data_IF_492710309211
#
_entry.id   IF_492710309211
#
_cell.length_a   1.000
_cell.length_b   1.000
_cell.length_c   1.000
_cell.angle_alpha   90.00
_cell.angle_beta   90.00
_cell.angle_gamma   90.00
#
_symmetry.space_group_name_H-M   'P 1'
#
loop_
_entity.id
_entity.type
_entity.pdbx_description
1 polymer ?
#
# COMPACT_ATOMS: atom_id res chain seq x y z
N UNK A 1 22.79 31.63 -4.91
CA UNK A 1 22.33 30.54 -4.53
C UNK A 1 20.97 30.12 -4.65
N UNK A 2 20.66 29.37 -5.84
CA UNK A 2 19.18 28.95 -5.88
C UNK A 2 18.69 28.35 -4.17
N UNK A 3 17.48 29.53 -3.90
CA UNK A 3 16.92 28.77 -3.00
C UNK A 3 16.91 27.24 -2.84
N UNK A 4 17.48 26.58 -1.05
CA UNK A 4 16.87 25.44 -1.00
C UNK A 4 15.62 25.30 -1.44
N UNK A 5 15.59 24.10 -2.12
CA UNK A 5 14.05 23.90 -2.47
C UNK A 5 13.57 23.18 -0.93
N UNK A 6 12.29 23.98 -0.80
CA UNK A 6 11.51 23.30 0.69
C UNK A 6 10.90 22.03 -0.10
N UNK A 7 11.39 21.17 1.05
CA UNK A 7 10.91 19.84 1.24
C UNK A 7 9.23 20.05 0.66
N UNK A 8 8.69 19.32 -0.43
CA UNK A 8 7.30 19.03 -1.01
C UNK A 8 6.64 17.91 -0.98
N UNK A 9 5.96 18.25 0.47
CA UNK A 9 5.09 16.96 1.09
C UNK A 9 4.09 16.55 -0.17
N UNK A 10 3.46 17.56 -0.91
CA UNK A 10 2.33 17.07 -1.50
C UNK A 10 2.88 17.43 -3.13
N UNK A 11 3.65 16.99 -4.14
CA UNK A 11 4.06 17.03 -5.19
C UNK A 11 2.79 16.43 -5.93
N UNK A 12 2.10 17.47 -6.66
CA UNK A 12 1.40 17.23 -7.66
C UNK A 12 1.30 17.34 -9.44
N UNK A 13 0.07 17.17 -10.48
CA UNK A 13 0.39 16.99 -11.56
C UNK A 13 -1.03 17.60 -12.25
N UNK A 14 -0.85 18.15 -13.31
CA UNK A 14 -1.66 18.83 -14.45
C UNK A 14 -2.71 17.65 -14.80
N UNK A 15 -3.75 17.42 -14.77
CA UNK A 15 -4.61 16.79 -15.90
C UNK A 15 -4.45 16.25 -17.46
N UNK A 16 -4.36 15.76 -17.81
CA UNK A 16 -4.55 15.70 -19.57
C UNK A 16 -5.62 15.50 -20.03
N UNK A 17 -6.08 16.52 -20.64
CA UNK A 17 -7.27 16.19 -21.87
C UNK A 17 -8.32 16.58 -20.85
N UNK A 18 -8.80 16.75 -19.48
CA UNK A 18 -9.69 17.62 -18.75
C UNK A 18 -9.25 17.46 -17.71
N UNK A 19 -10.45 17.97 -16.18
CA UNK A 19 -10.18 18.34 -15.26
C UNK A 19 -10.61 17.05 -14.49
N UNK A 20 -10.12 17.71 -13.28
CA UNK A 20 -10.62 16.78 -11.92
C UNK A 20 -11.52 17.48 -11.42
N UNK A 21 -12.97 16.75 -11.01
CA UNK A 21 -13.92 17.45 -10.56
C UNK A 21 -14.53 16.85 -9.42
N UNK A 22 -14.81 17.22 -8.63
CA UNK A 22 -15.19 17.58 -7.09
C UNK A 22 -17.05 16.54 -6.73
N UNK A 23 -17.52 16.07 -6.59
CA UNK A 23 -18.65 15.41 -5.64
C UNK A 23 -19.47 14.55 -7.13
N UNK A 24 -20.15 14.06 -6.52
CA UNK A 24 -21.44 12.83 -7.16
C UNK A 24 -21.94 13.40 -8.24
N UNK A 25 -22.77 14.41 -7.88
CA UNK A 25 -23.68 15.14 -8.76
C UNK A 25 -22.83 15.76 -10.13
N UNK A 26 -21.51 16.11 -10.12
CA UNK A 26 -20.77 16.23 -11.60
C UNK A 26 -20.25 15.18 -12.08
N UNK A 27 -20.05 14.09 -11.75
CA UNK A 27 -20.11 12.62 -11.97
C UNK A 27 -21.34 11.66 -12.85
N UNK A 28 -22.16 12.48 -12.02
CA UNK A 28 -23.65 11.56 -12.20
C UNK A 28 -24.76 12.40 -13.44
N UNK A 29 -24.34 14.10 -13.93
CA UNK A 29 -24.80 14.38 -14.88
C UNK A 29 -23.98 14.17 -16.19
N UNK A 30 -22.60 13.67 -16.60
CA UNK A 30 -22.32 13.00 -17.44
C UNK A 30 -22.37 11.50 -17.74
N UNK A 31 -23.63 10.96 -17.27
CA UNK A 31 -23.53 9.75 -17.44
C UNK A 31 -25.03 9.85 -18.59
N UNK A 32 -24.65 8.75 -19.44
CA UNK A 32 -25.55 8.75 -20.69
C UNK A 32 -26.71 8.77 -20.56
N UNK A 33 -28.06 9.37 -21.30
CA UNK A 33 -29.62 8.86 -20.85
C UNK A 33 -29.86 8.04 -21.28
N UNK A 34 -30.50 7.11 -20.44
CA UNK A 34 -31.55 5.93 -21.28
C UNK A 34 -31.24 5.18 -19.97
N UNK A 35 -31.73 3.75 -20.34
CA UNK A 35 -31.14 2.27 -19.26
C UNK A 35 -30.21 1.97 -18.87
N UNK A 36 -29.59 2.00 -17.57
CA UNK A 36 -28.12 1.96 -17.85
C UNK A 36 -28.17 0.78 -16.65
N UNK A 37 -26.95 0.38 -16.51
CA UNK A 37 -26.31 -0.52 -15.74
C UNK A 37 -25.00 0.20 -15.18
N UNK A 38 -24.70 0.71 -13.77
CA UNK A 38 -23.45 1.26 -13.53
C UNK A 38 -22.65 0.66 -12.31
N UNK A 39 -21.66 -0.28 -12.89
CA UNK A 39 -20.88 -0.39 -11.64
C UNK A 39 -19.67 0.12 -11.20
N UNK A 40 -20.01 0.15 -9.75
CA UNK A 40 -18.70 1.09 -9.26
C UNK A 40 -17.67 -0.02 -8.38
N UNK A 41 -16.71 -0.45 -8.40
CA UNK A 41 -15.82 -1.43 -8.12
C UNK A 41 -14.80 -0.72 -7.48
N UNK A 42 -13.73 -1.15 -6.28
CA UNK A 42 -12.64 -0.91 -5.45
C UNK A 42 -12.55 -1.77 -4.37
N UNK A 43 -11.95 -1.73 -3.38
CA UNK A 43 -11.23 -2.22 -2.72
C UNK A 43 -12.58 -2.42 -1.30
N UNK A 44 -11.95 -3.42 -0.64
CA UNK A 44 -13.14 -3.58 0.66
C UNK A 44 -12.73 -2.67 1.46
N UNK A 45 -11.54 -1.38 1.67
CA UNK A 45 -11.72 -0.43 2.73
C UNK A 45 -12.26 0.79 2.26
N UNK A 46 -13.79 0.50 1.89
CA UNK A 46 -14.37 2.24 1.76
C UNK A 46 -15.79 1.64 2.57
N UNK A 47 -16.28 2.77 3.31
CA UNK A 47 -17.89 3.03 3.55
C UNK A 47 -18.39 2.52 2.16
N UNK A 48 -18.88 1.30 2.09
CA UNK A 48 -19.60 1.14 0.44
C UNK A 48 -21.24 1.57 1.10
N UNK A 49 -21.71 1.67 1.73
CA UNK A 49 -23.17 2.25 2.20
C UNK A 49 -23.74 3.82 1.67
N UNK A 50 -21.98 4.60 2.36
CA UNK A 50 -22.09 5.78 2.42
C UNK A 50 -21.90 6.69 0.58
N UNK A 51 -21.21 5.42 -0.20
CA UNK A 51 -20.71 5.84 -1.58
C UNK A 51 -21.81 5.32 -1.93
N UNK A 52 -22.82 4.30 -2.09
CA UNK A 52 -23.96 3.83 -2.65
C UNK A 52 -24.86 4.84 -2.22
N UNK A 53 -25.32 5.54 -1.44
CA UNK A 53 -26.16 6.54 -0.81
C UNK A 53 -25.82 7.96 -1.68
N UNK A 54 -24.37 8.60 -1.86
CA UNK A 54 -23.85 9.41 -2.20
C UNK A 54 -24.37 9.60 -3.94
N UNK A 55 -24.26 8.23 -4.28
CA UNK A 55 -24.10 8.17 -6.32
C UNK A 55 -25.72 8.29 -6.15
N UNK A 56 -26.83 7.29 -5.34
CA UNK A 56 -28.15 7.08 -5.15
C UNK A 56 -29.12 8.39 -5.33
N UNK A 57 -28.33 8.65 -3.97
CA UNK A 57 -28.88 10.36 -3.76
C UNK A 57 -28.77 11.47 -5.20
N UNK A 58 -27.94 11.37 -5.83
CA UNK A 58 -27.05 12.22 -6.68
C UNK A 58 -28.36 12.10 -8.37
N UNK A 59 -28.41 10.51 -8.36
CA UNK A 59 -29.49 10.10 -9.01
C UNK A 59 -30.80 10.74 -8.68
N UNK A 60 -31.01 10.32 -8.06
CA UNK A 60 -32.78 10.49 -7.82
C UNK A 60 -33.01 12.45 -7.85
N UNK A 61 -31.92 12.86 -7.60
CA UNK A 61 -31.90 14.57 -7.35
C UNK A 61 -31.93 14.87 -9.40
N UNK A 62 -31.11 13.98 -10.10
CA UNK A 62 -31.46 14.13 -11.34
C UNK A 62 -32.53 13.62 -11.93
N UNK A 63 -33.25 12.97 -11.00
CA UNK A 63 -34.73 12.81 -11.88
C UNK A 63 -34.71 11.12 -12.46
N UNK A 64 -33.66 10.82 -12.39
CA UNK A 64 -33.22 9.02 -12.34
C UNK A 64 -33.70 8.15 -11.69
N UNK A 65 -34.53 7.43 -11.87
CA UNK A 65 -35.06 6.21 -11.22
C UNK A 65 -33.86 4.88 -11.10
N UNK A 66 -33.72 5.10 -9.74
CA UNK A 66 -32.53 4.25 -9.37
C UNK A 66 -32.95 3.23 -8.50
N UNK A 67 -32.30 1.98 -8.98
CA UNK A 67 -32.46 0.92 -8.03
C UNK A 67 -30.64 0.40 -7.37
N UNK A 68 -30.30 -0.39 -6.48
CA UNK A 68 -29.26 -0.72 -5.86
C UNK A 68 -28.81 -2.03 -5.59
N UNK A 69 -27.81 -2.89 -5.95
CA UNK A 69 -27.74 -4.39 -5.65
C UNK A 69 -25.92 -4.26 -5.18
N UNK A 70 -26.18 -4.54 -4.18
CA UNK A 70 -24.52 -4.69 -3.17
C UNK A 70 -24.10 -6.07 -3.37
N UNK A 71 -22.89 -6.12 -3.98
CA UNK A 71 -22.54 -7.63 -4.20
C UNK A 71 -21.88 -8.19 -2.95
N UNK A 72 -21.85 -7.43 -1.66
CA UNK A 72 -21.12 -7.90 -0.90
C UNK A 72 -21.70 -8.91 0.11
N UNK A 73 -23.28 -8.53 -0.32
CA UNK A 73 -24.75 -9.69 0.04
C UNK A 73 -24.51 -10.97 -1.02
N UNK A 74 -24.13 -10.98 -1.55
CA UNK A 74 -24.15 -12.36 -2.81
C UNK A 74 -22.43 -12.98 -2.97
N UNK A 75 -21.66 -12.89 -1.74
CA UNK A 75 -20.52 -13.52 -1.56
C UNK A 75 -20.81 -14.84 -1.28
N UNK A 76 -20.13 -15.70 -1.61
CA UNK A 76 -20.18 -17.59 -0.94
C UNK A 76 -20.14 -17.13 0.54
N UNK A 77 -20.77 -18.16 1.25
CA UNK A 77 -20.59 -17.74 2.71
C UNK A 77 -19.35 -17.73 3.36
N UNK A 78 -18.83 -19.07 2.73
CA UNK A 78 -17.01 -19.29 3.12
C UNK A 78 -15.97 -18.42 1.59
N UNK A 79 -16.46 -17.45 1.68
CA UNK A 79 -15.72 -16.71 0.52
C UNK A 79 -14.22 -16.03 1.27
N UNK A 80 -14.39 -15.68 2.24
CA UNK A 80 -13.38 -15.22 3.33
C UNK A 80 -11.99 -16.16 3.30
N UNK A 81 -12.66 -17.64 3.63
CA UNK A 81 -11.77 -18.58 3.14
C UNK A 81 -11.12 -19.26 2.17
N UNK A 82 -11.53 -18.91 0.85
CA UNK A 82 -11.00 -19.02 -0.08
C UNK A 82 -9.81 -18.60 -0.55
N UNK A 83 -9.66 -17.16 0.06
CA UNK A 83 -8.21 -16.34 -0.34
C UNK A 83 -7.47 -15.99 0.38
N UNK A 84 -7.17 -16.52 1.53
CA UNK A 84 -5.92 -16.41 1.83
C UNK A 84 -5.11 -18.11 1.54
N UNK A 85 -3.55 -17.79 1.11
CA UNK A 85 -2.86 -18.71 1.06
C UNK A 85 -2.39 -19.33 2.44
N UNK A 86 -2.38 -20.36 2.64
CA UNK A 86 -1.61 -21.22 3.60
C UNK A 86 -0.17 -20.64 3.94
N UNK A 87 -0.25 -20.74 5.33
CA UNK A 87 0.88 -20.56 6.08
C UNK A 87 1.94 -21.18 6.04
N UNK A 88 3.27 -20.95 6.24
CA UNK A 88 4.09 -22.27 5.60
C UNK A 88 5.43 -21.09 6.83
N UNK A 89 5.72 -22.23 8.04
CA UNK A 89 5.11 -23.27 8.51
C UNK A 89 3.74 -23.12 8.80
N UNK A 90 3.13 -24.27 8.37
CA UNK A 90 1.26 -24.72 8.76
C UNK A 90 0.99 -24.15 10.63
N UNK A 91 0.18 -22.76 10.35
CA UNK A 91 0.07 -22.25 11.72
C UNK A 91 0.79 -21.18 12.55
N UNK A 92 2.05 -20.92 11.36
CA UNK A 92 2.52 -19.66 11.88
C UNK A 92 1.80 -17.72 11.07
N UNK A 93 0.72 -17.10 11.85
CA UNK A 93 -0.14 -16.58 11.17
C UNK A 93 0.36 -15.62 10.30
N UNK A 94 2.12 -14.96 10.68
CA UNK A 94 2.41 -13.70 10.28
C UNK A 94 3.85 -14.48 9.25
N UNK A 95 3.99 -16.11 8.69
CA UNK A 95 4.33 -16.13 7.68
C UNK A 95 3.82 -16.79 6.83
N UNK A 96 3.78 -16.08 5.88
CA UNK A 96 2.23 -15.97 5.05
C UNK A 96 2.44 -15.79 3.50
N UNK A 97 2.66 -16.78 2.32
CA UNK A 97 2.69 -15.70 1.04
C UNK A 97 1.90 -15.19 0.86
N UNK A 98 1.96 -14.55 -0.30
CA UNK A 98 1.05 -13.80 -1.22
C UNK A 98 -0.22 -14.84 -1.79
N UNK A 99 -1.41 -14.01 -1.23
CA UNK A 99 -2.55 -14.71 -2.14
C UNK A 99 -2.23 -14.67 -3.68
N UNK A 100 -2.60 -15.76 -4.40
CA UNK A 100 -2.90 -16.13 -6.00
C UNK A 100 -4.39 -16.07 -6.41
N UNK A 101 -5.22 -16.02 -5.04
CA UNK A 101 -7.20 -15.50 -5.69
C UNK A 101 -6.97 -14.80 -6.30
N UNK A 102 -8.62 -14.67 -6.75
CA UNK A 102 -8.81 -13.61 -7.93
C UNK A 102 -10.24 -13.56 -7.19
N UNK A 103 -10.82 -11.98 -6.98
CA UNK A 103 -12.09 -10.80 -7.22
C UNK A 103 -13.41 -12.35 -7.06
N UNK A 104 -12.94 -12.82 -8.27
CA UNK A 104 -14.37 -13.92 -8.67
C UNK A 104 -14.59 -14.89 -7.83
N UNK A 105 -13.30 -15.84 -6.48
CA UNK A 105 -13.36 -16.41 -6.40
C UNK A 105 -14.37 -16.48 -4.35
N UNK A 106 -14.46 -14.52 -4.86
CA UNK A 106 -15.68 -14.25 -3.46
C UNK A 106 -16.47 -15.07 -3.93
N UNK A 107 -17.03 -15.48 -5.24
CA UNK A 107 -18.44 -16.02 -5.68
C UNK A 107 -18.96 -16.98 -5.81
N UNK A 108 -20.05 -17.78 -5.65
CA UNK A 108 -20.79 -18.91 -6.29
C UNK A 108 -21.00 -18.91 -7.97
N UNK A 109 -21.48 -17.47 -7.56
CA UNK A 109 -22.17 -17.46 -8.75
C UNK A 109 -22.38 -15.65 -8.94
N UNK A 110 -21.63 -14.48 -9.70
CA UNK A 110 -21.57 -13.34 -9.79
C UNK A 110 -23.07 -13.25 -10.17
N UNK A 111 -23.58 -12.03 -9.36
CA UNK A 111 -24.81 -11.63 -9.52
C UNK A 111 -25.14 -11.19 -10.50
N UNK A 112 -26.06 -11.01 -11.52
CA UNK A 112 -26.61 -10.08 -12.83
C UNK A 112 -27.96 -9.25 -12.54
N UNK A 113 -27.14 -8.01 -12.46
CA UNK A 113 -28.85 -7.16 -12.14
C UNK A 113 -29.44 -6.82 -13.11
N UNK A 114 -30.79 -6.91 -12.41
CA UNK A 114 -31.72 -6.27 -13.74
C UNK A 114 -31.83 -5.07 -14.11
N UNK A 115 -32.16 -5.25 -15.90
CA UNK A 115 -31.93 -3.75 -16.56
C UNK A 115 -33.22 -2.89 -16.07
N UNK A 116 -32.67 -1.67 -15.75
CA UNK A 116 -34.00 -0.33 -14.97
C UNK A 116 -34.42 -0.52 -16.68
N UNK A 117 -35.75 0.00 -16.52
CA UNK A 117 -36.66 0.71 -18.22
C UNK A 117 -36.67 2.08 -18.10
N UNK A 118 -36.85 2.86 -19.19
CA UNK A 118 -36.74 4.30 -18.90
C UNK A 118 -35.32 4.90 -18.95
N UNK A 119 -35.37 5.88 -18.18
CA UNK A 119 -33.66 6.59 -17.85
C UNK A 119 -33.57 6.27 -16.70
N UNK A 120 -33.76 5.21 -16.18
CA UNK A 120 -33.13 4.51 -14.80
C UNK A 120 -31.38 3.98 -14.91
N UNK A 121 -31.17 3.94 -14.01
CA UNK A 121 -29.51 2.91 -13.71
C UNK A 121 -30.01 2.57 -12.32
N UNK A 122 -29.35 0.81 -12.76
CA UNK A 122 -29.05 -0.06 -11.73
C UNK A 122 -27.86 0.31 -11.44
N UNK A 123 -27.44 0.78 -10.12
CA UNK A 123 -26.22 1.07 -9.15
C UNK A 123 -25.64 -0.65 -8.62
N UNK A 124 -24.58 -1.10 -9.29
CA UNK A 124 -24.15 -2.31 -8.38
C UNK A 124 -23.02 -1.72 -8.02
N UNK A 125 -22.35 -2.07 -7.03
CA UNK A 125 -21.22 -1.79 -6.32
C UNK A 125 -20.70 -2.99 -4.78
N UNK A 126 -19.23 -2.63 -4.98
CA UNK A 126 -18.40 -3.47 -4.05
C UNK A 126 -17.56 -4.22 -4.73
N UNK A 127 -16.42 -4.60 -4.33
CA UNK A 127 -15.44 -5.33 -4.85
C UNK A 127 -15.96 -6.67 -5.47
N UNK A 128 -15.99 -6.67 -6.52
CA UNK A 128 -16.13 -7.57 -7.80
C UNK A 128 -17.63 -6.92 -8.65
N UNK A 129 -17.75 -5.57 -8.64
CA UNK A 129 -19.31 -5.13 -9.18
C UNK A 129 -18.68 -5.24 -11.10
N UNK A 130 -17.25 -5.16 -10.85
CA UNK A 130 -16.99 -4.69 -12.61
C UNK A 130 -17.44 -6.52 -13.19
N UNK A 131 -17.61 -7.42 -12.46
CA UNK A 131 -17.55 -9.06 -12.91
C UNK A 131 -19.14 -9.03 -13.48
N UNK A 132 -19.88 -7.76 -13.13
CA UNK A 132 -21.39 -8.42 -13.10
C UNK A 132 -22.13 -7.46 -14.67
N UNK A 133 -21.05 -7.96 -15.20
CA UNK A 133 -21.43 -7.34 -16.79
C UNK A 133 -21.88 -5.88 -17.29
N UNK A 134 -21.05 -4.46 -16.67
CA UNK A 134 -21.99 -3.32 -16.16
C UNK A 134 -21.88 -2.73 -18.32
N UNK A 135 -23.24 -1.51 -17.96
CA UNK A 135 -22.51 -0.53 -19.50
C UNK A 135 -21.48 0.47 -19.10
N UNK A 136 -21.42 0.89 -17.62
CA UNK A 136 -20.69 1.85 -17.40
C UNK A 136 -20.22 1.15 -16.33
N UNK A 137 -18.38 1.35 -15.73
CA UNK A 137 -17.37 1.02 -15.20
C UNK A 137 -17.18 2.22 -14.25
N UNK A 138 -17.30 2.69 -13.25
CA UNK A 138 -16.61 3.22 -11.89
C UNK A 138 -15.47 2.66 -11.52
N UNK A 139 -14.38 3.31 -10.74
CA UNK A 139 -13.61 2.75 -9.97
C UNK A 139 -13.53 3.92 -8.62
N UNK A 140 -13.93 3.52 -7.72
CA UNK A 140 -14.12 4.06 -6.40
C UNK A 140 -12.60 3.51 -5.39
N UNK A 141 -11.24 4.41 -5.46
CA UNK A 141 -10.30 4.33 -4.91
C UNK A 141 -10.12 5.11 -3.31
N UNK A 142 -9.23 4.18 -2.41
CA UNK A 142 -8.50 4.85 -1.14
C UNK A 142 -6.96 4.45 -1.41
N UNK A 143 -6.22 5.47 -0.83
CA UNK A 143 -5.08 4.91 -0.68
C UNK A 143 -4.56 4.13 0.30
N UNK A 144 -3.70 2.83 0.13
CA UNK A 144 -3.55 1.66 1.11
C UNK A 144 -3.37 2.02 2.60
N UNK A 145 -2.64 3.10 2.89
CA UNK A 145 -2.65 3.83 4.26
C UNK A 145 -3.74 4.21 5.05
N UNK A 146 -4.69 4.61 4.31
CA UNK A 146 -6.03 4.86 4.87
C UNK A 146 -6.91 3.23 5.68
N UNK A 147 -7.16 2.13 5.09
CA UNK A 147 -7.10 1.34 5.01
C UNK A 147 -6.10 0.30 6.02
N UNK A 148 -5.01 0.63 6.09
CA UNK A 148 -4.04 0.19 6.99
C UNK A 148 -4.25 0.89 8.30
N UNK A 149 -4.36 1.89 8.53
CA UNK A 149 -4.40 3.12 9.74
C UNK A 149 -6.03 2.70 10.17
N UNK A 150 -7.08 2.52 9.43
CA UNK A 150 -8.27 1.76 9.94
C UNK A 150 -8.45 0.65 10.60
N UNK A 151 -7.68 -0.71 10.24
CA UNK A 151 -7.53 -1.53 10.56
C UNK A 151 -6.85 -1.22 11.89
N UNK A 152 -5.96 -0.67 12.05
CA UNK A 152 -5.02 -0.72 13.37
C UNK A 152 -5.36 0.34 14.66
N UNK A 153 -6.77 1.15 13.94
CA UNK A 153 -7.33 1.45 14.96
C UNK A 153 -9.08 0.81 15.48
N UNK A 154 -9.19 0.30 14.86
CA UNK A 154 -10.47 -1.46 14.82
C UNK A 154 -11.96 -0.48 14.11
N UNK A 155 -11.44 0.47 13.34
CA UNK A 155 -12.81 1.62 12.95
C UNK A 155 -13.58 1.01 11.51
N UNK A 156 -14.26 0.67 11.91
CA UNK A 156 -15.26 0.02 10.54
C UNK A 156 -16.44 1.63 10.30
N UNK A 157 -16.99 1.29 8.86
CA UNK A 157 -17.24 0.33 8.01
C UNK A 157 -15.29 -0.26 7.24
N UNK A 158 -14.54 1.10 7.35
CA UNK A 158 -13.16 1.24 6.54
C UNK A 158 -12.55 0.11 6.69
N UNK A 159 -11.96 -0.28 8.03
CA UNK A 159 -11.24 -0.99 8.41
C UNK A 159 -11.37 -2.62 8.53
N UNK A 160 -12.23 -2.46 7.52
CA UNK A 160 -12.46 -4.47 7.49
C UNK A 160 -11.63 -4.95 5.93
N UNK A 161 -11.33 -6.45 6.35
CA UNK A 161 -10.81 -7.13 4.82
C UNK A 161 -11.80 -7.34 4.59
N UNK A 162 -11.41 -7.94 3.00
CA UNK A 162 -12.15 -8.39 1.80
C UNK A 162 -13.09 -9.38 2.12
N UNK A 163 -14.24 -9.90 2.07
CA UNK A 163 -14.99 -10.91 2.43
C UNK A 163 -15.63 -11.04 3.98
N UNK A 164 -15.12 -9.94 4.79
CA UNK A 164 -15.48 -9.86 6.21
C UNK A 164 -15.77 -8.20 6.40
N UNK A 165 -16.72 -8.08 5.86
CA UNK A 165 -17.23 -6.47 6.20
C UNK A 165 -18.28 -6.11 7.86
N UNK A 166 -18.37 -6.89 8.05
CA UNK A 166 -19.09 -7.16 9.89
C UNK A 166 -18.03 -7.31 10.86
N UNK A 167 -16.92 -7.38 10.55
CA UNK A 167 -15.78 -7.48 11.75
C UNK A 167 -14.31 -6.47 11.60
N UNK A 168 -13.86 -6.34 12.39
CA UNK A 168 -12.61 -5.69 12.44
C UNK A 168 -11.80 -6.19 11.64
N UNK A 169 -10.90 -6.08 10.76
CA UNK A 169 -10.01 -6.41 9.73
C UNK A 169 -8.68 -7.05 10.68
N UNK A 170 -8.06 -7.29 10.08
CA UNK A 170 -6.37 -7.54 10.71
C UNK A 170 -5.65 -7.76 9.18
N UNK A 171 -4.26 -6.84 9.62
CA UNK A 171 -3.07 -6.22 8.76
C UNK A 171 -2.56 -6.98 8.10
N UNK A 172 -1.87 -8.67 8.35
CA UNK A 172 -1.71 -9.77 8.00
C UNK A 172 -2.78 -9.75 6.78
N UNK A 173 -3.89 -10.20 7.14
CA UNK A 173 -4.74 -10.31 5.79
C UNK A 173 -5.37 -9.53 5.23
N UNK A 174 -4.96 -8.08 5.25
CA UNK A 174 -5.50 -7.21 4.43
C UNK A 174 -3.47 -6.99 3.58
N UNK A 175 -2.43 -7.38 4.13
CA UNK A 175 -1.10 -7.05 3.17
C UNK A 175 -1.07 -8.38 2.40
N UNK A 176 -1.21 -10.09 2.88
CA UNK A 176 -0.66 -11.19 2.62
C UNK A 176 -1.91 -11.58 1.40
N UNK A 177 -3.35 -11.14 1.77
CA UNK A 177 -4.76 -11.53 0.93
C UNK A 177 -5.34 -10.55 0.09
N UNK A 178 -5.63 -9.32 1.15
CA UNK A 178 -6.44 -8.92 -0.16
C UNK A 178 -5.92 -7.83 -0.60
N UNK A 179 -4.44 -6.85 -0.39
CA UNK A 179 -4.17 -6.16 -1.72
C UNK A 179 -3.74 -7.21 -3.02
N UNK A 180 -2.80 -8.29 -2.71
CA UNK A 180 -2.43 -9.00 -3.66
C UNK A 180 -3.64 -9.29 -4.48
N UNK A 181 -4.93 -9.73 -4.38
CA UNK A 181 -6.36 -9.82 -4.98
C UNK A 181 -6.48 -8.97 -5.32
N UNK A 182 -6.93 -7.75 -4.84
CA UNK A 182 -7.69 -6.68 -5.42
C UNK A 182 -6.81 -5.74 -6.13
N UNK A 183 -5.19 -5.69 -5.97
CA UNK A 183 -4.46 -5.01 -6.89
C UNK A 183 -4.45 -5.91 -8.49
N UNK A 184 -4.33 -7.33 -7.88
CA UNK A 184 -4.61 -8.15 -9.29
C UNK A 184 -6.13 -7.78 -10.03
N UNK A 185 -7.03 -7.62 -9.71
CA UNK A 185 -8.29 -7.09 -9.80
C UNK A 185 -8.52 -5.87 -10.67
N UNK A 186 -8.01 -4.83 -9.70
CA UNK A 186 -8.19 -3.23 -10.35
C UNK A 186 -7.35 -3.30 -11.59
N UNK A 187 -5.98 -3.99 -11.61
CA UNK A 187 -5.07 -3.98 -13.00
C UNK A 187 -5.87 -4.47 -14.19
N UNK A 188 -6.41 -5.94 -13.63
CA UNK A 188 -7.43 -6.41 -15.02
C UNK A 188 -8.76 -5.58 -15.70
N UNK A 189 -9.52 -4.67 -14.69
CA UNK A 189 -10.04 -3.68 -14.68
C UNK A 189 -9.57 -2.18 -15.27
N UNK A 190 -9.07 -1.98 -15.02
CA UNK A 190 -8.28 -0.41 -14.93
C UNK A 190 -8.89 0.37 -16.20
N UNK A 191 -8.54 -0.62 -17.48
CA UNK A 191 -8.26 0.00 -18.72
C UNK A 191 -9.92 0.29 -19.46
N UNK A 192 -10.31 -0.67 -18.67
CA UNK A 192 -11.81 -0.40 -18.72
C UNK A 192 -12.78 0.45 -17.99
N UNK A 193 -12.45 1.23 -17.20
CA UNK A 193 -12.83 2.14 -16.30
C UNK A 193 -13.57 3.67 -16.61
N UNK A 194 -14.74 3.89 -16.59
CA UNK A 194 -15.04 5.47 -17.37
C UNK A 194 -14.50 6.30 -16.28
N UNK A 195 -14.72 6.35 -15.52
CA UNK A 195 -14.57 7.21 -14.37
C UNK A 195 -13.34 6.62 -12.65
N UNK A 196 -13.06 7.31 -12.73
CA UNK A 196 -11.81 6.81 -11.01
C UNK A 196 -12.05 7.75 -10.23
N UNK A 197 -12.80 7.22 -9.16
CA UNK A 197 -12.66 8.32 -7.99
C UNK A 197 -11.76 7.95 -6.77
N UNK A 198 -11.34 9.54 -6.22
CA UNK A 198 -10.55 8.95 -4.65
C UNK A 198 -11.86 9.74 -3.61
N UNK A 199 -11.51 8.79 -3.10
CA UNK A 199 -12.35 8.26 -1.57
C UNK A 199 -11.86 8.85 -0.40
N UNK A 200 -10.89 10.22 -0.46
CA UNK A 200 -10.28 10.37 0.95
C UNK A 200 -10.95 11.30 1.65
N UNK A 201 -11.84 11.68 1.16
CA UNK A 201 -13.41 12.65 1.03
C UNK A 201 -14.32 11.98 0.65
N UNK A 202 -15.25 11.09 0.93
CA UNK A 202 -16.48 10.16 0.69
C UNK A 202 -17.59 10.93 0.53
N UNK A 203 -17.38 12.24 0.90
CA UNK A 203 -18.88 13.24 1.00
C UNK A 203 -19.10 14.40 -0.14
N UNK A 204 -17.78 14.36 -0.71
CA UNK A 204 -17.23 15.31 -1.90
C UNK A 204 -16.10 14.37 -2.90
N UNK A 205 -16.25 13.46 -2.74
CA UNK A 205 -15.04 12.73 -3.57
C UNK A 205 -15.14 13.79 -4.87
N UNK A 206 -13.30 13.58 -4.96
CA UNK A 206 -12.96 13.81 -6.26
C UNK A 206 -12.50 12.38 -7.48
N UNK A 207 -12.53 13.18 -8.72
CA UNK A 207 -12.84 12.34 -10.16
C UNK A 207 -12.32 12.90 -11.12
N UNK A 208 -11.90 12.01 -11.61
CA UNK A 208 -11.75 12.13 -13.16
C UNK A 208 -11.99 10.94 -14.06
N UNK A 209 -12.23 11.75 -15.19
CA UNK A 209 -12.41 10.73 -16.72
C UNK A 209 -11.78 9.60 -17.11
N UNK A 210 -12.27 8.27 -17.12
CA UNK A 210 -11.23 7.40 -18.29
C UNK A 210 -10.27 8.09 -19.13
N UNK A 211 -11.22 8.44 -19.67
CA UNK A 211 -9.99 8.96 -20.82
C UNK A 211 -8.73 9.78 -20.04
N UNK A 212 -9.43 11.08 -19.67
CA UNK A 212 -8.27 11.97 -18.74
C UNK A 212 -7.58 10.96 -17.91
N UNK A 213 -8.04 10.26 -17.29
CA UNK A 213 -7.17 9.36 -16.26
C UNK A 213 -5.66 8.70 -17.12
N UNK A 214 -6.20 7.96 -18.40
CA UNK A 214 -5.33 7.27 -18.98
C UNK A 214 -4.28 8.07 -19.85
N UNK A 215 -4.71 9.31 -20.76
CA UNK A 215 -4.20 10.41 -20.95
C UNK A 215 -3.24 11.04 -19.79
N UNK A 216 -2.93 11.17 -18.67
CA UNK A 216 -2.67 11.50 -17.67
C UNK A 216 -1.34 10.89 -17.46
N UNK A 217 -1.86 9.43 -17.22
CA UNK A 217 -0.71 8.47 -17.18
C UNK A 217 0.08 8.10 -17.84
N UNK A 218 -0.14 8.03 -19.22
CA UNK A 218 0.70 8.32 -20.27
C UNK A 218 1.28 9.48 -20.82
N UNK A 219 0.95 10.66 -20.41
CA UNK A 219 1.50 11.52 -20.38
C UNK A 219 3.23 11.81 -19.19
N UNK A 220 2.50 10.87 -17.72
CA UNK A 220 3.58 11.26 -16.53
C UNK A 220 4.18 9.93 -16.68
N UNK A 221 3.87 8.93 -17.62
CA UNK A 221 5.00 8.08 -17.66
C UNK A 221 6.58 8.37 -18.42
N UNK A 222 6.22 9.04 -19.44
CA UNK A 222 7.26 9.71 -20.11
C UNK A 222 8.26 10.43 -19.12
N UNK A 223 7.96 11.27 -18.49
CA UNK A 223 8.82 12.29 -17.32
C UNK A 223 9.32 11.56 -16.05
N UNK A 224 10.13 12.49 -15.28
CA UNK A 224 9.96 12.63 -13.69
C UNK A 224 8.56 12.93 -12.96
N UNK A 225 8.49 11.04 -12.42
CA UNK A 225 6.99 11.78 -11.13
C UNK A 225 7.98 11.25 -10.01
N UNK A 226 6.95 11.82 -8.88
CA UNK A 226 7.04 12.09 -7.69
C UNK A 226 6.28 10.98 -6.80
N UNK A 227 6.03 10.92 -6.12
CA UNK A 227 5.33 9.76 -5.76
C UNK A 227 4.87 11.08 -4.09
N UNK A 228 3.75 10.74 -3.76
CA UNK A 228 3.34 11.66 -2.63
C UNK A 228 3.98 11.17 -1.25
N UNK A 229 4.71 11.50 -0.84
CA UNK A 229 5.48 11.03 0.40
C UNK A 229 4.69 10.65 1.19
N UNK A 230 4.84 9.61 2.41
CA UNK A 230 3.75 9.24 3.99
C UNK A 230 5.00 8.68 5.16
N UNK A 231 4.62 9.52 5.71
CA UNK A 231 5.58 9.47 7.16
C UNK A 231 4.66 8.53 8.17
N UNK A 232 5.28 7.22 8.72
CA UNK A 232 4.74 6.04 9.40
C UNK A 232 5.51 6.05 10.75
N UNK A 233 4.70 5.86 11.97
CA UNK A 233 5.09 6.04 12.97
C UNK A 233 5.31 4.39 13.51
N UNK A 234 6.65 4.12 14.25
CA UNK A 234 7.21 2.47 15.01
C UNK A 234 7.07 3.00 16.17
N UNK A 235 7.56 2.10 17.74
CA UNK A 235 8.56 2.28 18.60
C UNK A 235 9.61 2.67 18.70
N UNK A 236 10.14 2.12 17.96
CA UNK A 236 11.86 2.82 17.43
C UNK A 236 11.79 4.28 17.27
N UNK A 237 10.52 5.16 16.01
CA UNK A 237 11.23 6.15 15.88
C UNK A 237 11.58 7.43 16.11
N UNK A 238 11.97 8.15 15.26
CA UNK A 238 12.64 9.05 15.58
C UNK A 238 11.94 10.41 15.57
N UNK A 239 12.22 12.07 15.41
CA UNK A 239 11.48 13.14 15.44
C UNK A 239 12.15 14.26 14.03
N UNK A 240 12.59 13.22 13.30
CA UNK A 240 13.88 14.06 12.21
C UNK A 240 13.23 14.92 11.48
N UNK A 241 11.43 13.88 10.80
CA UNK A 241 10.79 14.08 9.56
C UNK A 241 10.26 15.10 10.62
N UNK A 242 9.01 15.58 11.34
CA UNK A 242 8.76 16.22 11.99
C UNK A 242 9.61 17.72 12.49
N UNK A 243 11.24 17.62 12.52
CA UNK A 243 11.77 18.46 13.13
C UNK A 243 12.00 19.52 12.17
N UNK A 244 12.66 18.57 10.87
CA UNK A 244 13.46 19.28 9.36
C UNK A 244 12.60 19.02 8.38
N UNK A 245 11.17 18.36 8.41
CA UNK A 245 10.21 18.80 7.26
C UNK A 245 9.00 19.40 7.15
N UNK A 246 9.30 19.15 8.52
CA UNK A 246 7.41 19.91 9.00
C UNK A 246 6.18 18.69 8.99
N UNK A 247 6.61 17.69 9.02
CA UNK A 247 5.87 16.35 8.76
C UNK A 247 4.97 16.39 10.05
N UNK A 248 3.96 16.06 9.99
CA UNK A 248 2.70 16.30 11.61
C UNK A 248 3.08 14.79 11.31
N UNK A 249 3.75 13.92 13.04
CA UNK A 249 3.90 12.07 13.27
C UNK A 249 1.92 11.81 13.54
N UNK A 250 1.84 11.03 13.05
CA UNK A 250 0.35 10.58 13.55
C UNK A 250 0.07 9.53 14.45
N UNK A 251 1.51 8.63 15.21
CA UNK A 251 1.67 8.34 16.55
C UNK A 251 2.79 8.81 17.22
N UNK A 252 3.18 10.12 16.79
CA UNK A 252 4.14 10.86 18.02
C UNK A 252 5.45 10.97 17.77
N UNK A 253 6.09 10.12 16.49
CA UNK A 253 7.17 9.81 15.79
C UNK A 253 7.11 9.89 14.26
N UNK A 254 8.38 9.48 13.55
CA UNK A 254 8.67 9.88 11.83
C UNK A 254 9.30 8.59 11.89
N UNK A 255 9.38 7.51 12.16
CA UNK A 255 9.76 6.47 11.93
C UNK A 255 10.23 5.75 10.47
N UNK A 256 9.23 6.11 9.69
CA UNK A 256 9.29 5.30 8.60
C UNK A 256 9.43 6.41 7.76
N UNK A 257 9.80 7.28 6.57
CA UNK A 257 9.72 8.07 5.64
C UNK A 257 9.98 7.55 4.37
N UNK A 258 8.13 6.90 3.72
CA UNK A 258 8.00 6.71 2.35
C UNK A 258 8.09 7.53 1.52
N UNK A 259 9.13 7.44 0.40
CA UNK A 259 9.28 8.05 -0.74
C UNK A 259 8.45 7.55 -1.48
N UNK A 260 9.27 6.77 -2.06
CA UNK A 260 8.80 5.50 -2.86
C UNK A 260 8.30 3.93 -2.46
N UNK A 261 7.32 3.46 -2.14
CA UNK A 261 6.98 2.34 -1.91
C UNK A 261 6.50 1.66 -3.67
N UNK A 262 6.38 1.86 -4.06
CA UNK A 262 5.90 1.25 -5.54
C UNK A 262 4.24 0.71 -5.41
N UNK A 263 4.46 -0.69 -4.51
CA UNK A 263 3.22 -1.16 -4.56
C UNK A 263 2.28 -0.41 -3.75
N UNK A 264 2.38 1.01 -3.05
CA UNK A 264 1.34 1.43 -1.90
C UNK A 264 1.70 3.06 -2.36
N UNK A 265 2.59 3.27 -3.17
CA UNK A 265 2.80 4.95 -3.65
C UNK A 265 1.46 5.11 -4.69
N UNK A 266 1.20 6.24 -4.40
CA UNK A 266 0.27 7.53 -5.19
C UNK A 266 0.92 8.78 -5.67
N UNK A 267 -0.02 8.96 -6.81
CA UNK A 267 0.47 10.12 -7.85
C UNK A 267 -0.57 11.13 -7.28
N UNK A 268 -0.29 12.57 -6.85
CA UNK A 268 -1.38 13.38 -7.15
C UNK A 268 -1.41 14.17 -8.15
N UNK A 269 -2.74 14.20 -8.43
CA UNK A 269 -3.24 14.64 -10.03
C UNK A 269 -4.66 15.96 -9.67
N UNK A 270 -4.49 16.98 -10.20
CA UNK A 270 -5.34 17.98 -10.01
C UNK A 270 -4.16 19.48 -10.11
N UNK A 271 -5.06 20.12 -9.93
CA UNK A 271 -4.51 21.79 -10.00
C UNK A 271 -4.49 22.19 -7.94
N UNK A 272 -3.18 22.25 -7.61
CA UNK A 272 -2.74 22.78 -6.13
C UNK A 272 -4.05 23.58 -5.22
N UNK A 273 -4.47 23.31 -4.23
CA UNK A 273 -5.91 23.99 -3.88
C UNK A 273 -7.20 23.74 -4.17
N UNK A 274 -7.18 22.62 -5.48
CA UNK A 274 -8.47 22.12 -5.95
C UNK A 274 -9.04 20.70 -5.74
N UNK A 275 -9.78 20.31 -6.69
CA UNK A 275 -9.96 18.67 -6.25
C UNK A 275 -8.71 17.97 -6.95
N UNK A 276 -8.34 16.92 -6.28
CA UNK A 276 -6.88 16.01 -6.24
C UNK A 276 -7.71 14.70 -6.41
N UNK A 277 -7.34 13.58 -7.32
CA UNK A 277 -6.97 12.28 -6.86
C UNK A 277 -5.68 11.63 -6.88
N UNK A 278 -5.46 10.71 -5.78
CA UNK A 278 -4.12 10.09 -5.82
C UNK A 278 -4.38 9.02 -6.55
N UNK A 279 -3.64 8.93 -7.63
CA UNK A 279 -3.86 7.66 -8.32
C UNK A 279 -2.74 6.72 -8.22
N UNK A 280 -2.91 5.60 -8.08
CA UNK A 280 -1.72 4.55 -7.87
C UNK A 280 -0.71 4.59 -8.74
N UNK A 281 0.32 4.48 -7.79
CA UNK A 281 1.84 4.31 -9.01
C UNK A 281 1.99 3.26 -9.84
N UNK A 282 1.27 1.88 -9.15
CA UNK A 282 1.41 0.57 -10.19
C UNK A 282 0.60 1.10 -11.49
N UNK A 283 -0.34 1.66 -12.04
CA UNK A 283 -0.97 2.11 -13.00
C UNK A 283 -0.16 2.61 -13.88
N UNK A 284 1.20 3.31 -13.33
CA UNK A 284 2.11 3.69 -14.95
C UNK A 284 2.76 3.19 -15.00
N UNK A 285 3.21 1.56 -14.31
CA UNK A 285 4.08 0.23 -14.40
C UNK A 285 3.24 -0.65 -15.29
N UNK A 286 2.04 -0.77 -14.93
CA UNK A 286 1.07 -1.75 -15.23
C UNK A 286 0.39 -1.27 -17.21
N UNK A 287 0.37 0.02 -17.13
CA UNK A 287 -0.26 0.48 -18.52
C UNK A 287 1.20 1.07 -19.62
N UNK A 288 1.92 1.32 -19.16
CA UNK A 288 3.17 1.99 -19.70
C UNK A 288 4.71 1.22 -19.04
N UNK A 289 4.51 -0.15 -19.19
CA UNK A 289 5.72 -0.71 -18.35
C UNK A 289 7.21 -0.13 -18.96
N UNK A 290 7.32 -0.10 -20.31
CA UNK A 290 8.62 0.01 -21.32
C UNK A 290 9.01 1.40 -20.99
N UNK A 291 7.41 2.30 -21.11
CA UNK A 291 8.46 3.71 -20.83
C UNK A 291 8.54 4.19 -19.76
N UNK A 292 8.23 3.59 -18.51
CA UNK A 292 8.37 3.37 -17.06
C UNK A 292 9.54 3.00 -16.38
N UNK A 293 9.81 1.54 -17.05
CA UNK A 293 10.60 0.26 -16.90
C UNK A 293 11.97 0.15 -17.57
N UNK A 294 11.52 0.32 -19.20
CA UNK A 294 12.48 -0.18 -20.25
C UNK A 294 12.78 -1.40 -20.19
N UNK A 295 12.72 -2.20 -21.57
CA UNK A 295 12.69 -3.14 -21.91
C UNK A 295 13.45 -4.96 -21.56
N UNK A 296 14.52 -3.94 -21.06
CA UNK A 296 15.32 -4.94 -19.97
C UNK A 296 14.60 -5.36 -18.64
N UNK A 297 14.04 -4.09 -17.72
CA UNK A 297 13.70 -4.27 -16.74
C UNK A 297 12.05 -4.82 -16.81
N UNK A 298 11.78 -4.28 -17.36
CA UNK A 298 10.07 -4.87 -17.81
C UNK A 298 10.15 -6.46 -17.93
N UNK A 299 11.29 -6.86 -18.87
CA UNK A 299 11.52 -8.78 -19.55
C UNK A 299 12.01 -9.65 -17.95
N UNK A 300 12.89 -8.84 -17.12
CA UNK A 300 12.90 -9.23 -15.48
C UNK A 300 11.57 -9.50 -14.77
N UNK A 301 11.14 -8.14 -14.18
CA UNK A 301 10.35 -7.97 -13.03
C UNK A 301 8.89 -7.91 -13.61
N UNK A 302 8.69 -7.87 -14.57
CA UNK A 302 7.15 -7.75 -15.21
C UNK A 302 6.88 -5.98 -15.19
N UNK A 303 5.09 -5.81 -14.52
CA UNK A 303 5.24 -3.96 -14.22
C UNK A 303 5.61 -3.78 -12.67
N UNK A 304 5.74 -5.01 -12.17
CA UNK A 304 6.85 -4.56 -10.52
C UNK A 304 8.23 -3.67 -10.94
N UNK A 305 7.71 -2.29 -10.20
CA UNK A 305 8.76 -1.02 -10.27
C UNK A 305 9.98 -1.81 -9.35
N UNK A 306 11.03 -1.93 -9.51
CA UNK A 306 12.24 -2.84 -9.14
C UNK A 306 13.02 -2.19 -7.73
N UNK A 307 12.60 -0.97 -7.69
CA UNK A 307 13.43 -0.03 -6.21
C UNK A 307 12.66 0.56 -5.74
N UNK A 308 12.66 0.35 -4.35
CA UNK A 308 12.20 1.23 -3.51
C UNK A 308 12.90 2.10 -2.75
N UNK A 309 12.52 3.16 -1.86
CA UNK A 309 13.26 3.83 -1.28
C UNK A 309 12.33 4.52 0.24
N UNK A 310 13.20 4.74 1.30
CA UNK A 310 12.35 5.29 2.63
C UNK A 310 13.49 5.76 3.20
N UNK A 311 12.97 6.59 4.03
CA UNK A 311 14.25 7.29 5.27
C UNK A 311 13.72 6.28 6.77
N UNK A 312 14.46 5.72 7.15
CA UNK A 312 14.61 5.59 8.54
C UNK A 312 14.97 6.12 9.36
N UNK A 313 14.66 6.74 10.35
CA UNK A 313 14.56 7.62 11.06
C UNK A 313 14.44 7.29 12.79
N UNK A 314 15.60 6.92 13.52
CA UNK A 314 16.26 6.56 14.54
C UNK A 314 16.61 7.87 15.43
N UNK A 315 16.40 8.74 14.93
CA UNK A 315 17.29 10.10 15.46
C UNK A 315 16.08 10.63 16.59
N UNK A 316 17.11 10.10 17.93
CA UNK A 316 15.75 10.23 19.22
C UNK A 316 15.07 9.26 19.59
N UNK A 317 15.03 8.54 18.94
CA UNK A 317 14.10 6.95 19.01
C UNK A 317 15.35 6.04 19.38
N UNK A 318 14.91 4.50 19.19
CA UNK A 318 15.51 3.40 19.60
C UNK A 318 16.05 2.67 18.23
N UNK A 319 16.92 1.52 18.82
CA UNK A 319 17.77 0.75 17.75
C UNK A 319 16.34 0.12 16.95
N UNK A 320 16.29 -0.09 15.44
CA UNK A 320 15.59 -0.86 14.52
C UNK A 320 15.78 -2.10 15.08
N UNK A 321 14.80 -2.49 14.95
CA UNK A 321 14.61 -4.35 14.89
C UNK A 321 15.53 -5.23 14.16
N UNK A 322 16.36 -6.25 14.94
CA UNK A 322 17.71 -6.54 14.04
C UNK A 322 16.76 -7.85 13.59
N UNK A 323 17.00 -8.07 11.71
CA UNK A 323 15.91 -8.51 11.37
C UNK A 323 16.80 -8.98 9.86
N UNK A 324 16.46 -10.03 9.37
CA UNK A 324 17.23 -9.99 7.55
C UNK A 324 15.87 -10.55 6.60
N UNK A 325 16.64 -10.26 5.75
CA UNK A 325 15.86 -10.33 4.25
C UNK A 325 15.72 -11.89 3.81
N UNK A 326 14.48 -12.56 3.15
CA UNK A 326 15.29 -14.28 3.22
C UNK A 326 15.91 -14.00 1.56
N UNK A 327 16.73 -14.69 1.24
CA UNK A 327 17.60 -15.37 0.06
C UNK A 327 16.85 -15.31 -0.76
N UNK A 328 17.15 -15.18 -1.95
CA UNK A 328 16.33 -15.39 -3.39
C UNK A 328 15.59 -16.51 -3.57
N UNK A 329 16.46 -17.46 -3.28
CA UNK A 329 15.56 -18.88 -3.57
C UNK A 329 14.50 -19.42 -2.30
N UNK A 330 14.90 -18.91 -1.11
CA UNK A 330 14.00 -18.75 -0.15
C UNK A 330 12.85 -17.95 -0.22
N UNK A 331 13.07 -17.39 -0.79
CA UNK A 331 11.59 -16.41 -0.81
C UNK A 331 10.54 -16.52 -2.60
N UNK A 332 11.31 -17.35 -3.00
CA UNK A 332 10.89 -17.88 -4.35
C UNK A 332 9.65 -19.26 -3.75
N UNK A 333 10.89 -20.13 -2.50
CA UNK A 333 10.49 -21.48 -2.60
C UNK A 333 9.38 -21.53 -1.19
N UNK A 334 8.99 -20.63 -0.64
CA UNK A 334 8.29 -19.99 0.64
C UNK A 334 7.00 -18.97 0.39
N UNK A 335 7.59 -18.04 0.10
CA UNK A 335 6.55 -16.81 -0.38
C UNK A 335 6.37 -16.86 -1.32
N UNK A 336 6.61 -17.48 -2.49
CA UNK A 336 5.89 -17.39 -4.00
C UNK A 336 6.91 -16.32 -4.59
N UNK A 337 7.21 -15.21 -4.47
CA UNK A 337 7.95 -14.34 -4.85
C UNK A 337 9.26 -13.87 -5.68
N UNK A 338 9.22 -13.83 -6.61
CA UNK A 338 10.17 -13.93 -7.62
C UNK A 338 11.96 -13.85 -7.34
N UNK A 339 11.82 -12.61 -7.12
CA UNK A 339 13.02 -11.82 -6.46
C UNK A 339 13.04 -11.80 -4.80
N UNK A 340 13.94 -11.07 -4.28
CA UNK A 340 14.37 -10.51 -3.34
C UNK A 340 14.75 -9.15 -2.83
N UNK A 341 14.17 -8.58 -1.74
CA UNK A 341 15.09 -7.52 -0.55
C UNK A 341 16.82 -7.46 -0.77
N UNK A 342 17.51 -7.02 -1.65
CA UNK A 342 18.18 -6.64 -1.29
C UNK A 342 18.63 -5.00 -1.13
N UNK A 343 19.41 -4.71 -0.10
CA UNK A 343 19.16 -3.29 0.47
C UNK A 343 20.18 -2.30 0.48
N UNK A 344 20.77 -1.26 0.47
CA UNK A 344 21.56 -0.49 1.47
C UNK A 344 21.55 0.88 2.18
N UNK A 345 21.78 0.89 3.49
CA UNK A 345 22.14 2.23 3.60
C UNK A 345 22.74 3.38 3.96
N UNK A 346 21.90 4.75 2.85
CA UNK A 346 23.19 5.45 2.99
C UNK A 346 22.97 6.59 4.33
N UNK A 347 23.72 6.58 5.06
CA UNK A 347 23.68 7.55 6.39
C UNK A 347 23.72 8.98 5.96
N UNK A 348 22.58 9.09 6.01
CA UNK A 348 21.94 11.05 5.80
C UNK A 348 22.15 11.62 6.97
N UNK A 349 22.40 11.65 8.49
CA UNK A 349 22.57 11.90 9.25
C UNK A 349 22.73 10.83 10.63
N UNK A 350 23.52 11.46 11.49
CA UNK A 350 24.19 10.65 12.60
C UNK A 350 24.20 11.71 13.34
N UNK A 351 23.64 10.93 15.08
CA UNK A 351 24.45 11.41 15.94
C UNK A 351 25.82 11.02 16.49
N UNK A 352 26.79 11.43 17.46
CA UNK A 352 27.92 11.21 17.96
C UNK A 352 27.92 9.68 18.58
N UNK A 353 28.52 8.64 17.78
CA UNK A 353 28.35 7.31 18.53
C UNK A 353 27.76 6.67 18.02
N UNK A 354 26.82 6.97 16.33
CA UNK A 354 25.44 5.99 16.11
C UNK A 354 26.20 5.46 15.57
N UNK A 355 25.56 3.82 15.48
CA UNK A 355 26.25 2.88 14.33
C UNK A 355 25.00 2.37 13.83
N UNK A 356 25.40 1.35 12.43
CA UNK A 356 25.06 0.56 11.70
C UNK A 356 25.60 -0.93 12.36
N UNK A 357 24.34 -2.11 12.44
CA UNK A 357 24.29 -3.64 12.77
C UNK A 357 24.43 -3.73 11.57
N UNK A 358 25.31 -4.86 10.95
CA UNK A 358 25.49 -5.27 10.08
C UNK A 358 26.46 -6.63 9.55
N UNK A 359 25.82 -7.72 9.36
CA UNK A 359 26.52 -8.85 9.44
C UNK A 359 27.19 -9.79 10.48
N UNK A 360 27.08 -11.22 10.68
CA UNK A 360 28.28 -12.13 11.90
C UNK A 360 29.26 -11.38 12.55
N UNK A 361 29.45 -11.81 13.24
CA UNK A 361 30.86 -11.93 13.45
C UNK A 361 31.66 -12.72 13.27
N UNK A 362 32.86 -13.19 13.07
CA UNK A 362 33.67 -14.48 13.08
C UNK A 362 33.48 -15.20 14.17
N UNK A 363 33.14 -15.26 15.13
CA UNK A 363 33.14 -15.68 15.79
C UNK A 363 31.42 -16.05 16.50
N UNK A 364 30.38 -15.71 15.78
CA UNK A 364 28.90 -15.92 15.57
C UNK A 364 29.11 -17.43 15.83
N UNK A 365 28.07 -17.74 16.95
CA UNK A 365 27.48 -19.27 16.86
C UNK A 365 25.69 -19.35 16.57
N UNK A 366 25.61 -19.55 15.40
CA UNK A 366 23.74 -19.39 15.31
C UNK A 366 23.07 -19.91 15.94
N UNK A 367 23.47 -21.46 16.63
CA UNK A 367 22.77 -21.88 17.27
C UNK A 367 22.64 -21.26 18.89
N UNK A 368 23.48 -21.07 19.17
CA UNK A 368 23.59 -20.02 20.23
C UNK A 368 22.62 -18.65 20.24
N UNK A 369 22.83 -17.94 19.28
CA UNK A 369 22.09 -16.73 18.75
C UNK A 369 20.58 -17.43 18.80
N UNK A 370 20.62 -18.44 18.01
CA UNK A 370 19.00 -18.98 18.19
C UNK A 370 18.60 -19.32 19.68
N UNK A 371 19.26 -20.12 20.04
CA UNK A 371 18.68 -20.12 21.84
C UNK A 371 18.85 -19.18 22.55
N UNK A 372 19.32 -17.64 22.44
CA UNK A 372 19.33 -16.37 22.51
C UNK A 372 17.77 -15.83 22.72
N UNK A 373 18.14 -15.79 21.71
CA UNK A 373 16.32 -15.63 20.90
C UNK A 373 15.40 -16.21 21.10
N UNK A 374 15.10 -17.35 21.78
CA UNK A 374 14.01 -18.37 22.43
C UNK A 374 13.90 -17.92 23.82
N UNK A 375 15.08 -17.67 24.49
CA UNK A 375 15.40 -17.16 25.71
C UNK A 375 14.67 -15.88 25.92
N UNK A 376 14.88 -14.83 24.43
CA UNK A 376 14.65 -13.33 24.93
C UNK A 376 12.57 -13.05 24.88
N UNK A 377 12.49 -14.37 24.17
CA UNK A 377 10.83 -14.39 23.96
C UNK A 377 10.20 -15.08 25.35
N UNK A 378 10.93 -16.49 25.90
CA UNK A 378 10.60 -16.87 26.67
C UNK A 378 10.34 -16.60 27.73
N UNK A 379 11.67 -15.77 28.29
CA UNK A 379 11.98 -15.21 30.01
C UNK A 379 12.41 -13.82 29.69
N UNK A 380 12.04 -13.18 28.52
CA UNK A 380 12.91 -11.88 28.66
C UNK A 380 14.10 -11.72 28.69
N UNK A 381 14.53 -12.76 28.74
CA UNK A 381 16.39 -12.70 28.73
C UNK A 381 16.75 -11.57 27.32
N UNK A 382 17.72 -11.04 27.53
CA UNK A 382 18.29 -9.81 26.63
C UNK A 382 19.23 -10.77 25.76
N UNK A 383 18.86 -10.99 24.45
CA UNK A 383 20.25 -11.39 23.87
C UNK A 383 21.40 -10.04 23.53
N UNK A 384 23.05 -10.46 24.15
CA UNK A 384 23.62 -9.84 23.61
C UNK A 384 24.38 -9.84 22.05
N UNK A 385 23.72 -9.02 21.64
CA UNK A 385 23.57 -8.72 19.72
C UNK A 385 25.46 -8.65 19.37
N UNK A 386 26.11 -7.97 20.39
CA UNK A 386 27.51 -7.43 19.38
C UNK A 386 28.18 -8.76 19.86
N UNK A 387 27.64 -10.31 20.43
CA UNK A 387 28.56 -11.15 20.65
C UNK A 387 28.57 -11.69 19.26
N UNK A 388 27.63 -11.77 18.21
CA UNK A 388 26.66 -12.32 17.25
C UNK A 388 26.71 -11.42 15.78
N UNK A 389 26.93 -9.89 16.00
CA UNK A 389 26.10 -9.32 14.98
C UNK A 389 27.67 -7.97 15.04
N UNK A 390 28.31 -7.77 13.82
CA UNK A 390 29.20 -6.85 14.23
C UNK A 390 28.64 -5.07 14.02
N UNK A 391 29.37 -4.59 15.01
CA UNK A 391 28.44 -3.14 14.70
C UNK A 391 29.99 -2.37 14.10
N UNK A 392 29.50 -1.08 12.80
CA UNK A 392 30.03 -0.38 12.64
C UNK A 392 29.69 1.20 12.54
N UNK A 393 30.78 1.90 12.89
CA UNK A 393 30.54 3.41 12.64
C UNK A 393 29.42 4.28 11.60
N UNK A 394 28.31 4.81 12.15
CA UNK A 394 27.29 5.73 11.30
C UNK A 394 28.29 6.38 10.53
N UNK A 395 29.15 6.74 9.28
CA UNK A 395 29.75 7.70 9.51
C UNK A 395 28.97 8.66 8.00
N UNK A 396 28.03 10.08 8.78
CA UNK A 396 27.02 10.69 7.49
C UNK A 396 28.14 10.34 5.83
N UNK A 397 27.25 10.21 4.64
CA UNK A 397 27.80 10.52 3.71
C UNK A 397 28.12 8.90 3.21
N UNK A 398 28.30 7.78 4.05
CA UNK A 398 28.55 6.42 4.31
C UNK A 398 27.39 5.68 3.35
N UNK A 399 28.02 4.77 2.29
CA UNK A 399 26.89 3.05 2.14
C UNK A 399 27.31 2.38 2.56
N UNK A 400 26.15 1.54 3.02
CA UNK A 400 26.07 0.00 3.40
C UNK A 400 25.55 -0.42 2.80
N UNK A 401 26.30 -1.63 2.01
CA UNK A 401 25.90 -2.71 1.38
C UNK A 401 25.31 -4.07 2.37
N UNK A 402 23.84 -3.97 1.80
CA UNK A 402 22.87 -5.41 2.94
C UNK A 402 22.31 -6.09 1.91
N UNK A 403 23.21 -7.29 0.95
CA UNK A 403 22.65 -8.50 0.95
C UNK A 403 21.46 -9.09 1.14
N UNK A 404 20.72 -9.75 0.86
CA UNK A 404 19.53 -10.71 1.59
C UNK A 404 20.20 -12.16 1.94
N UNK A 405 19.62 -11.94 3.40
CA UNK A 405 20.51 -12.78 4.36
C UNK A 405 21.23 -12.55 5.07
N UNK A 406 21.57 -11.23 5.19
CA UNK A 406 22.42 -10.64 6.18
C UNK A 406 22.03 -10.00 7.56
N UNK A 407 22.14 -10.53 8.46
CA UNK A 407 21.52 -9.87 9.78
C UNK A 407 21.91 -8.27 9.76
N UNK A 408 21.08 -7.38 9.97
CA UNK A 408 21.33 -5.94 10.06
C UNK A 408 20.39 -5.03 10.80
N UNK A 409 20.51 -3.91 10.96
CA UNK A 409 19.61 -3.07 12.06
C UNK A 409 20.51 -1.38 11.76
N UNK A 410 19.39 -0.51 11.22
CA UNK A 410 20.17 0.81 11.74
C UNK A 410 19.72 1.10 13.27
N UNK A 411 21.17 1.29 14.24
CA UNK A 411 21.14 1.97 15.43
C UNK A 411 20.58 3.25 15.94
N UNK A 412 19.54 3.42 17.30
CA UNK A 412 19.63 4.95 17.63
C UNK A 412 20.24 5.97 17.42
N UNK A 413 19.50 7.16 16.81
CA UNK A 413 20.55 8.33 16.59
C UNK A 413 21.11 8.20 14.61
N UNK A 414 20.66 7.65 13.84
CA UNK A 414 20.67 7.42 12.81
C UNK A 414 19.60 8.11 11.77
N UNK A 415 19.69 8.83 10.87
CA UNK A 415 18.83 8.71 9.71
C UNK A 415 19.19 8.32 8.54
N UNK A 416 19.14 7.12 8.18
CA UNK A 416 19.37 6.23 6.43
C UNK A 416 18.30 6.40 5.64
N UNK A 417 18.88 6.67 4.53
CA UNK A 417 18.09 6.47 3.18
C UNK A 417 18.27 4.93 2.90
N UNK A 418 17.11 4.29 2.85
CA UNK A 418 17.27 3.05 2.42
C UNK A 418 16.81 3.30 0.75
N UNK A 419 17.82 2.32 0.53
CA UNK A 419 17.66 1.94 -1.20
C UNK A 419 17.47 0.63 -1.34
N UNK A 420 16.53 -0.11 -1.72
CA UNK A 420 15.90 -1.61 -1.51
C UNK A 420 15.55 -1.82 -2.81
N UNK A 421 15.92 -3.02 -3.35
CA UNK A 421 14.78 -3.90 -4.05
C UNK A 421 12.69 -3.59 -3.92
N UNK A 422 11.77 -3.56 -4.49
CA UNK A 422 10.72 -3.57 -3.68
C UNK A 422 10.47 -4.76 -2.86
N UNK A 423 10.30 -5.96 -2.71
CA UNK A 423 9.74 -6.91 -2.07
C UNK A 423 9.67 -6.25 -0.26
N UNK A 424 8.69 -5.92 -0.22
CA UNK A 424 8.72 -4.92 1.54
C UNK A 424 8.12 -5.62 2.83
N UNK A 425 7.16 -6.71 2.38
CA UNK A 425 6.51 -7.45 3.44
C UNK A 425 7.46 -8.43 3.54
N UNK A 426 8.50 -8.86 3.87
CA UNK A 426 9.17 -10.07 4.11
C UNK A 426 10.80 -9.36 4.57
N UNK A 427 10.76 -8.56 5.94
CA UNK A 427 11.64 -8.07 6.52
C UNK A 427 11.68 -9.52 8.13
N UNK A 428 12.24 -10.24 7.73
CA UNK A 428 12.13 -11.65 8.80
C UNK A 428 12.96 -10.76 10.33
N UNK A 429 12.02 -10.29 11.30
CA UNK A 429 12.69 -9.68 12.65
C UNK A 429 12.61 -11.03 13.66
N UNK A 430 14.12 -10.90 14.27
CA UNK A 430 14.30 -12.12 15.25
C UNK A 430 15.03 -11.33 16.46
N UNK A 431 14.48 -10.37 16.85
CA UNK A 431 14.95 -9.49 18.14
C UNK A 431 14.82 -7.99 17.71
N UNK A 432 13.87 -7.65 18.95
CA UNK A 432 13.65 -6.16 18.79
C UNK A 432 13.90 -5.72 20.67
N UNK A 433 15.23 -5.77 20.64
CA UNK A 433 15.53 -5.72 22.24
C UNK A 433 14.45 -5.60 23.55
N UNK A 434 13.43 -6.14 23.29
CA UNK A 434 12.76 -6.43 24.27
C UNK A 434 11.40 -5.47 24.15
N UNK A 435 11.75 -4.96 23.45
CA UNK A 435 10.16 -3.49 23.21
C UNK A 435 8.88 -3.97 23.43
N UNK A 436 8.47 -3.55 23.94
CA UNK A 436 6.70 -3.68 23.84
C UNK A 436 6.37 -2.37 22.87
N UNK A 437 4.93 -3.27 22.75
CA UNK A 437 4.49 -2.53 21.88
C UNK A 437 2.98 -1.58 22.52
N UNK A 438 2.52 -0.93 21.62
CA UNK A 438 1.66 0.30 22.64
C UNK A 438 0.55 -0.55 23.87
N UNK A 439 0.59 -1.65 23.57
CA UNK A 439 -0.81 -3.00 24.19
C UNK A 439 0.22 -3.53 25.33
N UNK A 440 1.33 -2.76 25.75
CA UNK A 440 2.13 -3.09 26.80
C UNK A 440 3.05 -4.89 26.24
#
# INVERSE_FOLDING_TARGET
MPASRSYDPHPSYEPVGGPVVAGWAAAVAELAPGPLVLAVDGPAALDWDALADGITGSLRAAGRGTTALDVRRHYAPEAHERLPADAVPAGDPFFTPLSEARVGDLFDIVPRPERPAGDGVAVVFGPGAALCGPDVLWYADLPKRFAEGAIARGETPVGVNLGRGDAPGDLVRLFYTDWPVLDRHRDAVAAGVDRWFDLQDPHTPASVSGDVLRATVAHLARGPVRTRPYFNSTPWGGQWGARELGFTPQAGNTALGYELIAPEAGVLVGADGGPQVEVPFPLLCVWHPEDMLGEPVHRRFGTSFPIRFDYLDTMGGGNLSLHLHPQERYMREVFGHPYTQHETYYVTAAQEGAQVLLGLTEAADVDLMRRQVEDAIDDGTPMPVEDHVQSHPATVGQLFMIPAGTPHASGAGNLVLEVSATPYLYSLRFYDWLRKDAAG
#
